data_IF_086718089508
#
_entry.id   IF_086718089508
#
_cell.length_a   1.000
_cell.length_b   1.000
_cell.length_c   1.000
_cell.angle_alpha   90.00
_cell.angle_beta   90.00
_cell.angle_gamma   90.00
#
_symmetry.space_group_name_H-M   'P 1'
#
loop_
_entity.id
_entity.type
_entity.pdbx_description
1 polymer ?
#
# COMPACT_ATOMS: atom_id res chain seq x y z
N UNK A 1 -16.91 11.20 1.55
CA UNK A 1 -18.02 11.97 0.61
C UNK A 1 -19.41 11.76 1.57
N UNK A 2 -20.18 12.60 1.54
CA UNK A 2 -21.51 12.76 2.36
C UNK A 2 -22.45 12.99 1.13
N UNK A 3 -23.30 11.65 0.80
CA UNK A 3 -24.40 11.22 -0.23
C UNK A 3 -25.59 12.16 0.59
N UNK A 4 -26.32 13.02 -0.30
CA UNK A 4 -27.45 14.12 0.13
C UNK A 4 -28.49 12.62 0.43
N UNK A 5 -29.34 13.22 1.44
CA UNK A 5 -30.77 12.36 1.19
C UNK A 5 -31.51 12.14 0.17
N UNK A 6 -31.78 12.73 -0.87
CA UNK A 6 -31.88 12.79 -2.10
C UNK A 6 -31.15 11.39 -3.36
N UNK A 7 -30.00 11.90 -2.67
CA UNK A 7 -28.89 11.04 -4.03
C UNK A 7 -29.28 9.59 -3.22
N UNK A 8 -29.49 9.23 -1.88
CA UNK A 8 -29.73 7.90 -1.48
C UNK A 8 -31.27 7.34 -1.89
N UNK A 9 -31.90 8.32 -1.72
CA UNK A 9 -33.73 8.05 -2.10
C UNK A 9 -33.20 7.81 -3.66
N UNK A 10 -32.50 8.52 -4.74
CA UNK A 10 -32.44 8.13 -5.67
C UNK A 10 -31.83 6.85 -6.31
N UNK A 11 -30.59 6.51 -5.24
CA UNK A 11 -29.91 5.07 -5.62
C UNK A 11 -31.28 4.00 -4.93
N UNK A 12 -31.91 4.22 -3.55
CA UNK A 12 -33.10 3.12 -3.71
C UNK A 12 -33.66 2.78 -4.88
N UNK A 13 -33.95 3.89 -4.92
CA UNK A 13 -35.16 3.96 -6.51
C UNK A 13 -34.67 3.61 -7.77
N UNK A 14 -33.55 3.54 -8.21
CA UNK A 14 -32.95 2.64 -9.22
C UNK A 14 -32.56 1.29 -8.97
N UNK A 15 -32.25 0.91 -7.62
CA UNK A 15 -32.30 -0.57 -7.10
C UNK A 15 -33.51 -0.89 -7.16
N UNK A 16 -34.68 -0.54 -6.49
CA UNK A 16 -36.02 -0.69 -6.58
C UNK A 16 -36.06 -1.59 -7.90
N UNK A 17 -36.28 -0.13 -8.60
CA UNK A 17 -36.14 -0.86 -10.04
C UNK A 17 -35.58 -2.12 -10.89
N UNK A 18 -34.23 -2.23 -10.61
CA UNK A 18 -33.77 -3.09 -10.79
C UNK A 18 -33.62 -4.27 -10.52
N UNK A 19 -33.77 -4.39 -9.07
CA UNK A 19 -34.43 -5.55 -8.54
C UNK A 19 -36.00 -6.30 -8.96
N UNK A 20 -36.81 -5.12 -9.01
CA UNK A 20 -38.43 -5.20 -9.38
C UNK A 20 -37.99 -5.48 -10.96
N UNK A 21 -37.36 -4.85 -12.09
CA UNK A 21 -37.78 -5.04 -13.31
C UNK A 21 -37.59 -6.73 -13.73
N UNK A 22 -36.73 -7.63 -13.49
CA UNK A 22 -36.98 -8.69 -13.56
C UNK A 22 -38.70 -9.38 -13.27
N UNK A 23 -38.88 -9.13 -12.06
CA UNK A 23 -40.24 -9.47 -11.84
C UNK A 23 -41.08 -8.91 -13.04
N UNK A 24 -41.39 -7.43 -13.37
CA UNK A 24 -42.27 -6.65 -14.19
C UNK A 24 -42.37 -6.94 -15.50
N UNK A 25 -41.06 -7.53 -16.10
CA UNK A 25 -40.94 -8.31 -16.97
C UNK A 25 -41.42 -9.57 -17.13
N UNK A 26 -41.16 -10.57 -16.10
CA UNK A 26 -42.49 -11.53 -16.04
C UNK A 26 -43.53 -11.55 -16.23
N UNK A 27 -44.24 -10.53 -15.38
CA UNK A 27 -45.45 -9.94 -15.47
C UNK A 27 -46.04 -9.54 -16.50
N UNK A 28 -45.28 -8.15 -17.20
CA UNK A 28 -45.71 -8.11 -18.41
C UNK A 28 -45.63 -9.23 -19.65
N UNK A 29 -44.76 -10.33 -19.41
CA UNK A 29 -44.46 -11.72 -20.48
C UNK A 29 -45.78 -12.12 -20.06
N UNK A 30 -46.26 -13.06 -19.04
CA UNK A 30 -47.21 -13.61 -18.54
C UNK A 30 -48.85 -12.56 -18.98
N UNK A 31 -49.11 -11.58 -18.82
CA UNK A 31 -49.61 -10.83 -19.00
C UNK A 31 -49.96 -11.02 -21.11
N UNK A 32 -49.18 -10.53 -21.14
CA UNK A 32 -49.38 -10.48 -22.71
C UNK A 32 -49.34 -12.48 -23.59
N UNK A 33 -48.83 -13.10 -22.88
CA UNK A 33 -49.25 -14.78 -23.34
C UNK A 33 -50.35 -14.55 -23.02
N UNK A 34 -51.09 -14.16 -21.90
CA UNK A 34 -52.77 -14.73 -21.85
C UNK A 34 -53.27 -13.87 -22.56
N UNK A 35 -52.83 -12.93 -22.84
CA UNK A 35 -53.65 -12.22 -23.75
C UNK A 35 -53.92 -12.17 -25.10
N UNK A 36 -52.84 -12.93 -25.78
CA UNK A 36 -52.44 -13.57 -27.13
C UNK A 36 -52.84 -14.71 -27.36
N UNK A 37 -52.58 -15.70 -26.18
CA UNK A 37 -52.59 -17.41 -26.51
C UNK A 37 -53.90 -18.10 -26.71
N UNK A 38 -53.81 -19.07 -27.93
CA UNK A 38 -55.01 -19.90 -28.29
C UNK A 38 -54.30 -21.67 -27.78
N UNK A 39 -53.25 -22.21 -27.23
CA UNK A 39 -52.47 -22.72 -27.16
C UNK A 39 -51.87 -23.11 -25.73
N UNK A 40 -52.43 -23.93 -24.88
CA UNK A 40 -51.84 -24.14 -23.43
C UNK A 40 -50.10 -24.47 -23.73
N UNK A 41 -49.86 -25.49 -24.75
CA UNK A 41 -48.44 -26.04 -24.08
C UNK A 41 -47.65 -25.34 -24.23
N UNK A 42 -47.75 -23.93 -25.20
CA UNK A 42 -47.11 -23.27 -25.18
C UNK A 42 -46.76 -21.96 -24.52
N UNK A 43 -47.98 -21.29 -23.54
CA UNK A 43 -48.15 -20.96 -22.64
C UNK A 43 -46.96 -21.57 -21.56
N UNK A 44 -47.01 -22.95 -21.47
CA UNK A 44 -45.85 -23.42 -20.41
C UNK A 44 -44.31 -23.16 -21.01
N UNK A 45 -44.13 -23.58 -22.33
CA UNK A 45 -42.97 -22.97 -23.09
C UNK A 45 -42.26 -21.95 -22.95
N UNK A 46 -42.98 -20.48 -22.90
CA UNK A 46 -43.00 -19.41 -22.60
C UNK A 46 -42.79 -18.84 -21.07
N UNK A 47 -43.45 -19.84 -20.42
CA UNK A 47 -43.68 -19.96 -18.88
C UNK A 47 -42.48 -20.30 -18.11
N UNK A 48 -41.70 -21.69 -18.61
CA UNK A 48 -40.76 -22.37 -18.54
C UNK A 48 -39.31 -21.49 -19.11
N UNK A 49 -39.41 -20.90 -20.15
CA UNK A 49 -38.20 -19.84 -20.79
C UNK A 49 -37.83 -18.46 -19.45
N UNK A 50 -38.94 -17.85 -19.37
CA UNK A 50 -39.07 -16.73 -18.31
C UNK A 50 -38.63 -17.68 -17.07
N UNK A 51 -39.03 -18.61 -16.77
CA UNK A 51 -38.49 -19.34 -15.48
C UNK A 51 -37.15 -19.64 -15.79
N UNK A 52 -36.00 -20.25 -16.44
CA UNK A 52 -34.58 -20.42 -16.47
C UNK A 52 -33.72 -19.14 -16.56
N UNK A 53 -34.38 -17.59 -17.13
CA UNK A 53 -34.33 -16.83 -17.13
C UNK A 53 -34.19 -15.87 -15.60
N UNK A 54 -35.18 -16.50 -14.93
CA UNK A 54 -35.38 -15.58 -13.28
C UNK A 54 -34.16 -16.35 -12.64
N UNK A 55 -34.09 -17.93 -12.94
CA UNK A 55 -33.48 -18.32 -12.02
C UNK A 55 -31.92 -18.39 -12.14
N UNK A 56 -31.36 -18.09 -13.74
CA UNK A 56 -30.35 -17.15 -14.24
C UNK A 56 -30.32 -16.24 -13.52
N UNK A 57 -30.68 -14.95 -13.49
CA UNK A 57 -30.91 -13.47 -13.05
C UNK A 57 -30.88 -13.79 -11.09
N UNK A 58 -31.08 -14.53 -10.74
CA UNK A 58 -31.28 -15.12 -9.20
C UNK A 58 -30.01 -15.58 -9.08
N UNK A 59 -29.51 -16.55 -9.07
CA UNK A 59 -28.23 -17.48 -9.22
C UNK A 59 -27.19 -16.83 -9.37
N UNK A 60 -27.32 -15.29 -10.46
CA UNK A 60 -26.14 -14.70 -10.66
C UNK A 60 -25.98 -13.75 -9.45
N UNK A 61 -27.03 -12.96 -9.54
CA UNK A 61 -27.24 -11.82 -8.20
C UNK A 61 -26.84 -12.07 -7.17
N UNK A 62 -27.01 -13.57 -6.60
CA UNK A 62 -26.40 -14.46 -4.95
C UNK A 62 -25.26 -14.27 -5.13
N UNK A 63 -24.88 -15.35 -6.26
CA UNK A 63 -23.07 -15.64 -6.15
C UNK A 63 -21.99 -14.35 -6.50
N UNK A 64 -22.51 -13.73 -7.32
CA UNK A 64 -21.96 -12.08 -7.42
C UNK A 64 -20.90 -11.28 -6.16
N UNK A 65 -21.52 -11.61 -5.25
CA UNK A 65 -21.95 -10.60 -3.36
C UNK A 65 -20.26 -11.27 -3.04
N UNK A 66 -19.21 -12.05 -3.63
CA UNK A 66 -18.11 -12.94 -3.60
C UNK A 66 -16.90 -11.93 -4.92
N UNK A 67 -17.82 -11.06 -5.42
CA UNK A 67 -16.90 -9.95 -6.23
C UNK A 67 -16.65 -8.83 -5.65
N UNK A 68 -16.11 -8.32 -5.26
CA UNK A 68 -15.48 -6.90 -4.67
C UNK A 68 -15.70 -5.65 -5.31
N UNK A 69 -16.47 -6.40 -7.00
CA UNK A 69 -16.82 -4.42 -8.05
C UNK A 69 -18.76 -4.82 -7.76
N UNK A 70 -19.25 -4.43 -7.31
CA UNK A 70 -20.63 -3.44 -7.32
C UNK A 70 -20.86 -3.39 -8.61
N UNK A 71 -19.90 -2.94 -9.42
CA UNK A 71 -20.64 -1.82 -10.64
C UNK A 71 -20.98 -3.66 -11.98
N UNK A 72 -20.31 -4.66 -11.70
CA UNK A 72 -20.57 -5.86 -12.43
C UNK A 72 -21.74 -6.54 -12.35
N UNK A 73 -22.53 -6.46 -11.16
CA UNK A 73 -24.14 -6.71 -11.13
C UNK A 73 -25.32 -6.22 -11.50
N UNK A 74 -24.65 -4.58 -11.52
CA UNK A 74 -25.77 -3.86 -12.36
C UNK A 74 -25.91 -3.40 -13.48
N UNK A 75 -24.21 -4.00 -14.39
CA UNK A 75 -24.20 -3.95 -15.56
C UNK A 75 -24.81 -5.16 -16.42
N UNK A 76 -24.82 -6.18 -15.19
CA UNK A 76 -25.55 -7.68 -15.72
C UNK A 76 -27.05 -7.61 -15.46
N UNK A 77 -27.75 -6.95 -15.00
CA UNK A 77 -28.71 -7.06 -15.03
C UNK A 77 -29.73 -6.48 -15.79
N UNK A 78 -29.00 -4.81 -16.00
CA UNK A 78 -29.17 -4.18 -17.19
C UNK A 78 -28.78 -4.28 -18.74
N UNK A 79 -28.26 -4.94 -18.82
CA UNK A 79 -28.15 -5.78 -20.10
C UNK A 79 -29.10 -6.84 -20.71
N UNK A 80 -29.12 -7.86 -19.33
CA UNK A 80 -30.02 -9.04 -19.67
C UNK A 80 -31.44 -7.99 -19.45
N UNK A 81 -32.16 -7.18 -18.96
CA UNK A 81 -32.86 -6.28 -19.12
C UNK A 81 -33.30 -5.85 -20.76
N UNK A 82 -32.16 -5.24 -21.01
CA UNK A 82 -31.96 -4.42 -22.64
C UNK A 82 -32.10 -5.67 -23.55
N UNK A 83 -30.86 -7.14 -23.21
CA UNK A 83 -31.70 -8.07 -24.30
C UNK A 83 -33.04 -8.32 -24.82
N UNK A 84 -33.55 -8.93 -23.21
CA UNK A 84 -34.74 -9.29 -23.53
C UNK A 84 -36.17 -8.83 -23.76
N UNK A 85 -36.04 -7.35 -22.86
CA UNK A 85 -37.16 -6.67 -23.13
C UNK A 85 -38.04 -6.54 -24.71
N UNK A 86 -37.52 -6.18 -25.83
CA UNK A 86 -38.05 -6.24 -26.37
C UNK A 86 -38.96 -7.36 -27.17
N UNK A 87 -38.29 -8.82 -26.77
CA UNK A 87 -39.57 -10.16 -27.27
C UNK A 87 -40.50 -9.71 -25.95
N UNK A 88 -40.37 -8.94 -24.93
CA UNK A 88 -41.86 -8.92 -23.90
C UNK A 88 -42.90 -7.52 -24.61
N UNK A 89 -41.99 -6.99 -25.08
CA UNK A 89 -42.91 -5.85 -25.33
C UNK A 89 -43.36 -6.05 -26.83
N UNK A 90 -43.21 -7.38 -27.75
CA UNK A 90 -43.65 -7.32 -28.85
C UNK A 90 -45.41 -7.70 -28.58
N UNK A 91 -45.37 -8.76 -27.38
CA UNK A 91 -46.76 -9.10 -26.58
C UNK A 91 -47.31 -8.47 -26.57
N UNK A 92 -47.16 -6.62 -26.33
CA UNK A 92 -47.89 -6.10 -26.03
C UNK A 92 -48.75 -5.10 -27.01
N UNK A 93 -48.13 -4.82 -28.30
CA UNK A 93 -48.22 -4.36 -29.43
C UNK A 93 -49.92 -4.86 -30.11
N UNK A 94 -50.78 -4.15 -30.43
CA UNK A 94 -51.66 -4.38 -31.24
C UNK A 94 -51.17 -4.56 -32.11
N UNK A 95 -50.91 -6.51 -32.62
CA UNK A 95 -50.86 -7.20 -33.96
C UNK A 95 -51.81 -8.33 -33.97
N UNK A 96 -52.35 -8.79 -35.01
CA UNK A 96 -52.51 -9.84 -34.98
C UNK A 96 -52.36 -10.85 -34.40
N UNK A 97 -52.71 -11.77 -33.57
CA UNK A 97 -52.37 -13.08 -32.63
C UNK A 97 -51.07 -14.00 -33.36
N UNK A 98 -51.45 -14.15 -34.49
CA UNK A 98 -50.59 -15.03 -34.97
C UNK A 98 -48.86 -13.94 -35.27
N UNK A 99 -49.21 -13.12 -35.69
CA UNK A 99 -47.96 -12.06 -36.01
C UNK A 99 -46.82 -12.30 -34.58
N UNK A 100 -47.84 -11.52 -33.33
CA UNK A 100 -47.41 -10.93 -32.40
C UNK A 100 -46.38 -12.12 -31.63
N UNK A 101 -46.85 -13.73 -31.79
CA UNK A 101 -46.22 -15.01 -31.46
C UNK A 101 -44.77 -14.81 -32.57
N UNK A 102 -45.00 -15.00 -33.93
CA UNK A 102 -43.97 -15.62 -34.37
C UNK A 102 -42.08 -13.72 -34.12
N UNK A 103 -42.90 -13.19 -34.29
CA UNK A 103 -42.10 -11.45 -33.37
C UNK A 103 -41.64 -11.70 -31.99
N UNK A 104 -42.48 -12.40 -31.26
CA UNK A 104 -41.68 -12.60 -29.64
C UNK A 104 -40.77 -13.69 -29.62
N UNK A 105 -41.04 -15.05 -31.21
CA UNK A 105 -40.27 -15.80 -30.84
C UNK A 105 -39.04 -15.70 -31.59
N UNK A 106 -39.20 -15.13 -32.55
CA UNK A 106 -37.58 -14.24 -33.54
C UNK A 106 -36.73 -13.40 -32.47
N UNK A 107 -37.40 -12.45 -31.94
CA UNK A 107 -36.86 -11.62 -30.79
C UNK A 107 -36.36 -12.56 -29.55
N UNK A 108 -37.08 -13.25 -29.29
CA UNK A 108 -36.29 -13.86 -27.94
C UNK A 108 -35.60 -14.96 -28.45
N UNK A 109 -35.31 -15.47 -29.32
CA UNK A 109 -34.11 -16.32 -29.76
C UNK A 109 -32.52 -15.43 -30.62
N UNK A 110 -33.11 -14.34 -30.83
CA UNK A 110 -32.11 -13.05 -31.17
C UNK A 110 -31.82 -12.40 -29.77
N UNK A 111 -32.32 -12.52 -29.05
CA UNK A 111 -31.55 -11.58 -27.50
C UNK A 111 -31.13 -12.74 -27.20
N UNK A 112 -31.89 -13.97 -26.81
CA UNK A 112 -30.57 -15.01 -26.10
C UNK A 112 -29.30 -15.63 -27.05
N UNK A 113 -29.61 -15.79 -28.52
CA UNK A 113 -28.35 -15.59 -29.18
C UNK A 113 -27.19 -14.31 -28.52
N UNK A 114 -27.45 -12.87 -28.63
CA UNK A 114 -26.95 -12.16 -27.94
C UNK A 114 -26.59 -11.76 -26.62
N UNK A 115 -27.44 -12.25 -26.37
CA UNK A 115 -26.87 -12.32 -24.73
C UNK A 115 -25.95 -13.22 -24.16
N UNK A 116 -26.27 -14.96 -24.94
CA UNK A 116 -25.38 -16.12 -24.56
C UNK A 116 -23.58 -15.77 -25.45
N UNK A 117 -23.96 -15.17 -26.92
CA UNK A 117 -22.64 -14.65 -27.44
C UNK A 117 -21.50 -13.89 -26.65
N UNK A 118 -22.34 -12.84 -25.60
CA UNK A 118 -21.63 -11.85 -25.05
C UNK A 118 -20.89 -12.68 -23.63
N UNK A 119 -21.94 -13.00 -22.99
CA UNK A 119 -21.88 -13.67 -21.11
C UNK A 119 -20.81 -14.96 -21.18
N UNK A 120 -21.38 -15.79 -22.54
CA UNK A 120 -20.78 -17.05 -22.21
C UNK A 120 -19.03 -17.04 -22.39
N UNK A 121 -18.46 -15.95 -23.11
CA UNK A 121 -16.86 -15.65 -23.07
C UNK A 121 -16.35 -15.34 -21.67
N UNK A 122 -17.28 -14.66 -21.27
CA UNK A 122 -16.93 -13.98 -19.82
C UNK A 122 -17.00 -14.42 -18.59
N UNK A 123 -17.68 -15.44 -18.31
CA UNK A 123 -18.04 -16.41 -17.79
C UNK A 123 -16.99 -17.49 -17.85
N UNK A 124 -17.03 -17.63 -19.25
CA UNK A 124 -15.50 -19.16 -19.25
C UNK A 124 -14.42 -18.45 -18.30
N UNK A 125 -14.04 -17.35 -18.85
CA UNK A 125 -13.00 -16.97 -18.85
C UNK A 125 -12.92 -16.38 -16.81
N UNK A 126 -13.61 -16.45 -16.30
CA UNK A 126 -13.96 -16.29 -14.26
C UNK A 126 -13.90 -17.13 -14.02
N UNK A 127 -15.00 -18.52 -14.36
CA UNK A 127 -14.19 -20.02 -14.33
C UNK A 127 -13.16 -20.49 -14.00
N UNK A 128 -12.37 -19.96 -15.34
CA UNK A 128 -11.05 -20.77 -15.60
C UNK A 128 -10.11 -19.56 -14.36
N UNK A 129 -10.45 -18.61 -14.06
CA UNK A 129 -9.20 -17.87 -12.91
C UNK A 129 -9.79 -18.19 -11.74
N UNK A 130 -10.86 -18.78 -11.54
CA UNK A 130 -11.41 -19.36 -10.52
C UNK A 130 -10.68 -20.62 -9.95
N UNK A 131 -10.78 -21.64 -11.36
CA UNK A 131 -10.12 -22.93 -11.28
C UNK A 131 -8.67 -22.83 -11.01
N UNK A 132 -7.66 -21.41 -11.55
CA UNK A 132 -6.25 -21.02 -11.32
C UNK A 132 -6.47 -21.05 -9.52
N UNK A 133 -7.14 -20.11 -9.16
CA UNK A 133 -6.85 -19.40 -7.76
C UNK A 133 -7.20 -20.72 -6.75
N UNK A 134 -8.22 -21.56 -7.37
CA UNK A 134 -8.32 -22.58 -6.24
C UNK A 134 -7.64 -24.24 -6.18
N UNK A 135 -7.18 -24.31 -7.36
CA UNK A 135 -5.50 -25.04 -7.88
C UNK A 135 -4.12 -24.60 -7.36
N UNK A 136 -4.02 -23.01 -7.33
CA UNK A 136 -3.15 -22.76 -6.61
C UNK A 136 -3.04 -22.29 -5.35
N UNK A 137 -4.07 -22.65 -4.58
CA UNK A 137 -4.49 -22.76 -2.88
C UNK A 137 -4.41 -24.15 -2.50
N UNK A 138 -4.42 -24.91 -3.04
CA UNK A 138 -4.57 -26.35 -3.32
C UNK A 138 -3.11 -27.26 -3.52
N UNK A 139 -2.36 -26.66 -4.06
CA UNK A 139 -1.20 -26.86 -4.32
C UNK A 139 -1.31 -27.96 -5.70
N UNK A 140 -2.66 -28.10 -6.77
CA UNK A 140 -2.51 -28.99 -7.27
C UNK A 140 -1.77 -28.81 -8.86
N UNK A 141 -0.42 -29.16 -9.02
CA UNK A 141 0.04 -28.51 -9.98
C UNK A 141 -0.15 -29.11 -11.05
N UNK A 142 -0.61 -30.59 -11.02
CA UNK A 142 -1.08 -31.40 -12.37
C UNK A 142 -2.51 -30.47 -13.01
N UNK A 143 -3.74 -30.14 -12.25
CA UNK A 143 -4.70 -29.27 -12.43
C UNK A 143 -4.23 -27.58 -12.87
N UNK A 144 -3.33 -27.11 -12.83
CA UNK A 144 -2.92 -25.71 -13.11
C UNK A 144 -2.05 -26.28 -14.44
N UNK A 145 -1.43 -27.30 -14.52
CA UNK A 145 -0.75 -27.33 -16.06
C UNK A 145 -1.71 -27.86 -17.27
N UNK A 146 -2.75 -28.33 -16.45
CA UNK A 146 -3.92 -28.37 -17.35
C UNK A 146 -4.73 -27.17 -18.18
N UNK A 147 -4.85 -27.03 -16.80
CA UNK A 147 -5.53 -25.17 -16.81
C UNK A 147 -5.36 -24.56 -18.12
N UNK A 148 -3.39 -24.38 -18.06
CA UNK A 148 -2.83 -23.92 -19.20
C UNK A 148 -2.12 -24.45 -20.08
N UNK A 149 -3.11 -25.56 -20.70
CA UNK A 149 -2.48 -26.62 -21.74
C UNK A 149 -1.23 -26.81 -21.53
N UNK A 150 -0.83 -27.73 -20.25
CA UNK A 150 0.39 -28.63 -19.99
C UNK A 150 1.25 -27.59 -20.17
N UNK A 151 1.30 -26.47 -20.22
CA UNK A 151 2.59 -25.44 -19.99
C UNK A 151 2.54 -24.56 -18.96
N UNK A 152 3.02 -23.46 -19.10
CA UNK A 152 3.28 -22.31 -18.22
C UNK A 152 2.27 -21.06 -18.68
N UNK A 153 1.49 -20.24 -17.72
CA UNK A 153 0.72 -18.84 -18.00
C UNK A 153 1.16 -18.40 -18.87
N UNK A 154 1.31 -17.30 -19.90
CA UNK A 154 2.15 -16.03 -19.81
C UNK A 154 3.01 -14.93 -18.59
N UNK A 155 4.29 -14.78 -19.23
CA UNK A 155 4.37 -13.98 -18.20
C UNK A 155 4.14 -13.03 -17.34
N UNK A 156 3.30 -12.17 -17.75
CA UNK A 156 2.01 -11.27 -16.89
C UNK A 156 1.46 -12.23 -16.49
N UNK A 157 0.73 -13.11 -16.80
CA UNK A 157 -0.61 -13.97 -15.87
C UNK A 157 0.60 -14.45 -14.90
N UNK A 158 1.74 -14.93 -14.97
CA UNK A 158 2.34 -15.15 -13.92
C UNK A 158 2.77 -14.57 -12.99
N UNK A 159 3.41 -13.46 -12.94
CA UNK A 159 3.41 -12.68 -12.31
C UNK A 159 2.24 -11.74 -11.22
N UNK A 160 1.23 -11.66 -12.27
CA UNK A 160 0.12 -11.49 -11.58
C UNK A 160 -0.43 -12.20 -10.40
N UNK A 161 -0.49 -13.59 -11.15
CA UNK A 161 -0.78 -14.84 -9.75
C UNK A 161 0.56 -14.96 -8.47
N UNK A 162 1.76 -14.63 -8.76
CA UNK A 162 2.59 -14.42 -7.96
C UNK A 162 2.70 -13.16 -6.94
N UNK A 163 1.80 -12.20 -7.44
CA UNK A 163 1.75 -10.84 -6.75
C UNK A 163 0.75 -11.24 -5.53
N UNK A 164 -0.64 -11.92 -6.48
CA UNK A 164 -1.63 -12.27 -5.86
C UNK A 164 -1.19 -13.24 -4.28
N UNK A 165 -0.54 -14.37 -4.74
CA UNK A 165 -0.19 -15.20 -4.13
C UNK A 165 0.72 -14.77 -2.75
N UNK A 166 1.37 -13.76 -3.01
CA UNK A 166 2.50 -12.75 -2.82
C UNK A 166 2.06 -12.99 -0.86
N UNK A 167 0.89 -12.19 -0.30
CA UNK A 167 -0.01 -12.19 0.97
C UNK A 167 -0.63 -12.99 0.93
N UNK A 168 -0.36 -12.72 2.40
CA UNK A 168 -1.16 -14.13 3.60
C UNK A 168 -0.67 -15.76 3.38
N UNK A 169 -0.89 -16.66 4.24
CA UNK A 169 -0.33 -17.73 3.86
C UNK A 169 -1.34 -19.27 3.90
N UNK A 170 -2.05 -18.32 2.85
CA UNK A 170 -3.22 -19.82 2.21
C UNK A 170 -2.23 -20.65 1.45
N UNK A 171 -1.05 -20.03 0.50
CA UNK A 171 -0.83 -20.61 -0.82
C UNK A 171 0.26 -21.56 0.13
N UNK A 172 0.43 -22.83 -0.96
CA UNK A 172 1.82 -23.94 -0.45
C UNK A 172 3.09 -23.53 -1.04
N UNK A 173 4.45 -23.66 -1.01
CA UNK A 173 5.67 -23.82 -1.74
C UNK A 173 5.58 -24.22 -2.47
N UNK A 174 4.81 -25.42 -3.12
CA UNK A 174 4.78 -25.90 -4.54
C UNK A 174 3.70 -25.08 -5.72
N UNK A 175 3.65 -24.45 -5.16
CA UNK A 175 2.59 -23.45 -6.03
C UNK A 175 3.61 -22.19 -6.47
N UNK A 176 4.26 -21.39 -5.62
CA UNK A 176 5.42 -20.44 -5.97
C UNK A 176 6.63 -21.16 -6.80
N UNK A 177 6.87 -22.44 -6.12
CA UNK A 177 8.01 -22.92 -7.36
C UNK A 177 7.31 -23.10 -8.38
N UNK A 178 6.28 -23.61 -9.18
CA UNK A 178 5.11 -24.04 -10.02
C UNK A 178 5.74 -22.64 -11.18
N UNK A 179 5.28 -21.68 -10.14
CA UNK A 179 5.08 -20.27 -10.84
C UNK A 179 6.31 -19.60 -11.01
N UNK A 180 7.66 -19.91 -10.09
CA UNK A 180 8.70 -19.07 -10.58
C UNK A 180 9.52 -19.97 -11.83
N UNK A 181 9.11 -21.48 -11.46
CA UNK A 181 9.82 -22.14 -12.54
C UNK A 181 9.31 -21.64 -14.49
N UNK A 182 7.87 -21.32 -14.02
CA UNK A 182 7.54 -20.85 -15.03
C UNK A 182 8.27 -19.31 -15.64
N UNK A 183 9.04 -18.56 -14.67
CA UNK A 183 9.32 -17.38 -15.16
C UNK A 183 10.84 -18.09 -15.52
N UNK A 184 11.59 -19.29 -15.09
CA UNK A 184 12.89 -19.59 -15.62
C UNK A 184 12.90 -20.18 -16.74
N UNK A 185 12.16 -20.53 -17.20
CA UNK A 185 11.93 -21.39 -18.46
C UNK A 185 11.88 -20.08 -19.79
N UNK A 186 11.76 -19.40 -19.64
CA UNK A 186 11.58 -17.82 -20.20
C UNK A 186 12.64 -16.84 -19.85
N UNK A 187 13.79 -17.33 -19.13
CA UNK A 187 14.54 -16.26 -18.99
C UNK A 187 16.11 -16.09 -20.11
N UNK A 188 15.03 -16.95 -21.60
CA UNK A 188 16.12 -16.78 -22.35
C UNK A 188 16.33 -15.50 -23.04
N UNK A 189 15.25 -14.58 -22.75
CA UNK A 189 15.34 -13.14 -23.04
C UNK A 189 15.83 -12.02 -21.75
N UNK A 190 16.39 -10.87 -22.12
CA UNK A 190 17.10 -10.05 -21.17
C UNK A 190 15.68 -9.38 -20.67
N UNK A 191 14.52 -9.31 -21.38
CA UNK A 191 13.49 -8.72 -20.53
C UNK A 191 12.51 -9.44 -19.48
N UNK A 192 12.40 -10.79 -19.76
CA UNK A 192 12.31 -11.82 -18.74
C UNK A 192 12.47 -11.39 -17.62
N UNK A 193 14.14 -11.59 -17.98
CA UNK A 193 15.11 -11.00 -16.59
C UNK A 193 14.68 -9.98 -15.60
N UNK A 194 14.66 -9.18 -16.20
CA UNK A 194 14.54 -7.55 -15.40
C UNK A 194 13.01 -7.48 -15.05
N UNK A 195 12.08 -8.34 -15.33
CA UNK A 195 10.92 -8.27 -14.54
C UNK A 195 10.70 -9.16 -13.65
N UNK A 196 11.25 -9.94 -13.71
CA UNK A 196 11.66 -10.79 -12.25
C UNK A 196 12.12 -10.40 -10.98
N UNK A 197 13.61 -9.64 -11.62
CA UNK A 197 14.41 -9.00 -10.30
C UNK A 197 13.76 -8.19 -9.54
N UNK A 198 12.86 -7.51 -10.47
CA UNK A 198 11.98 -6.29 -10.48
C UNK A 198 10.79 -6.62 -9.23
N UNK A 199 10.10 -8.14 -9.85
CA UNK A 199 9.00 -8.66 -8.88
C UNK A 199 9.86 -9.09 -7.48
N UNK A 200 10.99 -9.92 -7.34
CA UNK A 200 11.78 -10.16 -6.17
C UNK A 200 12.25 -8.70 -5.24
N UNK A 201 12.76 -7.66 -5.84
CA UNK A 201 13.15 -6.73 -5.07
C UNK A 201 11.60 -6.24 -3.96
N UNK A 202 10.38 -6.00 -5.42
CA UNK A 202 8.99 -5.28 -4.66
C UNK A 202 8.48 -6.43 -3.93
N UNK A 203 8.95 -7.61 -4.11
CA UNK A 203 8.52 -8.62 -3.18
C UNK A 203 8.73 -8.32 -1.36
N UNK A 204 10.12 -8.66 -1.77
CA UNK A 204 11.05 -8.45 -0.61
C UNK A 204 10.58 -7.01 0.01
N UNK A 205 10.02 -5.91 -0.10
CA UNK A 205 9.56 -4.90 0.51
C UNK A 205 8.46 -4.98 0.95
N UNK A 206 7.47 -5.93 0.19
CA UNK A 206 6.08 -6.51 1.06
C UNK A 206 5.43 -6.04 2.53
N UNK A 207 5.24 -6.13 3.07
CA UNK A 207 5.08 -5.86 4.72
C UNK A 207 4.45 -7.22 5.02
N UNK A 208 3.39 -7.80 4.23
CA UNK A 208 2.98 -9.08 4.68
C UNK A 208 3.00 -10.34 3.69
N UNK A 209 4.79 -10.55 3.37
CA UNK A 209 4.56 -11.57 2.14
C UNK A 209 4.68 -12.80 3.17
N UNK A 210 3.74 -14.16 2.06
CA UNK A 210 3.79 -15.09 2.56
C UNK A 210 5.56 -16.30 2.85
N UNK A 211 5.59 -16.67 4.30
CA UNK A 211 6.74 -17.48 4.79
C UNK A 211 7.03 -18.29 3.56
N UNK A 212 6.59 -19.08 2.97
CA UNK A 212 6.76 -20.07 2.10
C UNK A 212 7.74 -19.01 0.90
N UNK A 213 7.26 -18.09 -0.04
CA UNK A 213 7.50 -17.25 -0.69
C UNK A 213 8.88 -16.70 -0.16
N UNK A 214 8.87 -15.96 0.87
CA UNK A 214 10.28 -15.40 1.54
C UNK A 214 11.53 -16.58 1.73
N UNK A 215 11.34 -17.63 1.86
CA UNK A 215 11.96 -18.79 2.49
C UNK A 215 12.90 -19.22 0.89
N UNK A 216 11.62 -19.11 -0.11
CA UNK A 216 12.29 -19.84 -1.63
C UNK A 216 12.82 -18.35 -2.51
N UNK A 217 12.67 -17.40 -1.87
CA UNK A 217 13.32 -16.00 -2.31
C UNK A 217 14.59 -15.81 -1.77
N UNK A 218 14.82 -16.30 -0.21
CA UNK A 218 16.23 -15.94 -0.17
C UNK A 218 17.32 -17.06 -0.40
N UNK A 219 16.45 -18.76 -0.40
CA UNK A 219 17.76 -19.46 -0.95
C UNK A 219 17.80 -19.45 -2.65
N UNK A 220 16.77 -19.47 -3.58
CA UNK A 220 17.24 -19.99 -4.79
C UNK A 220 16.93 -19.11 -5.42
N UNK A 221 16.51 -17.73 -5.53
CA UNK A 221 16.78 -16.64 -6.17
C UNK A 221 17.82 -15.79 -6.59
N UNK A 222 17.98 -15.58 -5.36
CA UNK A 222 19.40 -14.43 -5.80
C UNK A 222 20.85 -14.70 -6.10
N UNK A 223 20.98 -16.43 -6.70
CA UNK A 223 21.57 -16.67 -7.64
C UNK A 223 21.88 -15.70 -9.05
N UNK A 224 20.71 -14.96 -8.94
CA UNK A 224 20.32 -14.64 -10.86
C UNK A 224 20.45 -13.32 -10.68
N UNK A 225 20.75 -12.86 -9.67
CA UNK A 225 21.41 -11.19 -9.40
C UNK A 225 22.70 -11.17 -9.62
N UNK A 226 22.62 -9.91 -10.49
CA UNK A 226 24.16 -9.73 -10.58
C UNK A 226 24.58 -8.57 -9.74
N UNK A 227 25.91 -7.85 -9.35
CA UNK A 227 26.61 -6.87 -8.68
C UNK A 227 25.41 -6.00 -8.66
N UNK A 228 25.46 -5.22 -9.50
CA UNK A 228 24.47 -3.83 -9.62
C UNK A 228 23.09 -4.17 -8.45
N UNK A 229 22.80 -5.24 -8.94
CA UNK A 229 21.22 -5.88 -8.42
C UNK A 229 21.30 -6.12 -7.10
N UNK A 230 22.17 -6.65 -6.86
CA UNK A 230 22.40 -6.84 -5.43
C UNK A 230 22.55 -5.80 -4.59
N UNK A 231 23.70 -4.77 -5.33
CA UNK A 231 23.89 -3.21 -4.68
C UNK A 231 22.29 -2.54 -4.30
N UNK A 232 21.46 -2.75 -5.32
CA UNK A 232 20.25 -2.03 -5.53
C UNK A 232 19.49 -2.55 -4.54
N UNK A 233 19.38 -3.75 -4.33
CA UNK A 233 18.57 -4.77 -3.52
C UNK A 233 18.64 -4.40 -2.04
N UNK A 234 20.23 -4.44 -1.97
CA UNK A 234 20.90 -3.81 -0.09
C UNK A 234 20.31 -2.28 0.17
N UNK A 235 20.93 -1.41 -1.12
CA UNK A 235 20.65 -0.71 -1.34
C UNK A 235 18.73 0.21 -0.96
N UNK A 236 17.83 -0.26 -1.62
CA UNK A 236 16.60 -0.20 -0.93
C UNK A 236 15.66 -0.58 -0.29
N UNK A 237 16.64 -1.79 0.36
CA UNK A 237 15.63 -2.24 1.52
C UNK A 237 16.69 -0.74 3.57
N UNK A 238 17.70 -0.92 3.00
CA UNK A 238 18.54 0.56 3.98
C UNK A 238 17.17 1.85 3.65
N UNK A 239 16.64 2.18 2.51
CA UNK A 239 16.05 2.82 2.38
C UNK A 239 14.73 3.36 2.84
N UNK A 240 14.61 2.03 2.85
CA UNK A 240 12.89 1.60 3.95
C UNK A 240 13.06 1.84 5.28
N UNK A 241 14.67 1.30 5.79
CA UNK A 241 14.33 1.53 7.35
C UNK A 241 14.57 2.75 7.09
N UNK A 242 15.25 3.97 6.56
CA UNK A 242 15.25 5.44 6.81
C UNK A 242 13.71 5.91 6.94
N UNK A 243 13.14 5.75 5.62
CA UNK A 243 11.61 6.41 5.28
C UNK A 243 10.49 6.13 6.22
N UNK A 244 11.02 5.16 7.17
CA UNK A 244 9.56 4.24 7.35
C UNK A 244 9.37 4.74 9.21
N UNK A 245 8.20 5.62 9.52
CA UNK A 245 8.18 5.68 11.29
C UNK A 245 7.61 4.86 12.00
N UNK A 246 6.97 3.99 11.61
CA UNK A 246 7.27 2.60 12.65
C UNK A 246 7.76 1.61 13.01
N UNK A 247 8.08 1.54 14.20
CA UNK A 247 9.16 0.84 14.88
C UNK A 247 8.79 -0.73 14.36
N UNK A 248 7.64 -1.25 14.21
CA UNK A 248 7.71 -2.43 13.85
C UNK A 248 7.57 -2.78 12.31
N UNK A 249 7.79 -1.89 11.58
CA UNK A 249 8.10 -1.88 10.48
C UNK A 249 9.15 -1.48 9.54
N UNK A 250 9.83 -0.90 10.60
CA UNK A 250 11.73 -1.01 10.54
C UNK A 250 11.95 -2.26 10.72
N UNK A 251 11.61 -2.94 12.25
CA UNK A 251 12.51 -4.19 12.68
C UNK A 251 12.18 -5.32 11.99
N UNK A 252 10.84 -5.63 10.24
CA UNK A 252 10.08 -6.09 9.91
C UNK A 252 11.44 -5.93 8.80
N UNK A 253 12.07 -4.77 8.06
CA UNK A 253 12.98 -4.64 7.13
C UNK A 253 14.63 -5.16 7.61
N UNK A 254 14.38 -4.27 8.83
CA UNK A 254 16.03 -5.17 9.66
C UNK A 254 16.38 -6.79 9.54
N UNK A 255 15.18 -7.47 10.19
CA UNK A 255 15.05 -8.79 10.29
C UNK A 255 14.93 -9.04 8.57
N UNK A 256 14.60 -8.69 7.86
CA UNK A 256 14.76 -9.70 6.14
C UNK A 256 16.23 -8.90 5.89
N UNK A 257 16.37 -8.09 6.04
CA UNK A 257 17.79 -8.28 5.42
C UNK A 257 18.99 -8.73 6.21
N UNK A 258 19.03 -8.92 7.30
CA UNK A 258 19.76 -10.10 7.84
C UNK A 258 19.51 -11.16 8.02
N UNK A 259 18.19 -11.52 7.65
CA UNK A 259 17.82 -13.21 7.02
C UNK A 259 18.74 -13.10 5.57
N UNK A 260 18.78 -12.15 4.95
CA UNK A 260 19.28 -12.51 3.91
C UNK A 260 21.14 -12.30 3.84
N UNK A 261 21.24 -11.40 4.44
CA UNK A 261 22.79 -11.68 4.99
C UNK A 261 23.80 -12.74 5.71
N UNK A 262 22.94 -13.66 6.47
CA UNK A 262 22.74 -14.50 7.18
C UNK A 262 22.70 -15.89 6.05
N UNK A 263 21.70 -15.97 4.65
CA UNK A 263 21.93 -16.74 3.68
C UNK A 263 23.23 -16.23 2.86
N UNK A 264 22.95 -14.91 2.78
CA UNK A 264 24.39 -14.67 1.36
C UNK A 264 25.49 -13.50 2.12
N UNK A 265 26.35 -14.04 2.66
CA UNK A 265 27.13 -13.09 3.94
C UNK A 265 28.12 -12.09 3.09
N UNK A 266 28.12 -12.24 1.60
CA UNK A 266 29.14 -11.60 0.64
C UNK A 266 28.13 -10.06 0.42
N UNK A 267 26.81 -10.29 0.71
CA UNK A 267 25.85 -8.83 0.59
C UNK A 267 26.17 -8.01 1.61
N UNK A 268 27.33 -8.10 2.99
CA UNK A 268 27.82 -6.99 3.90
C UNK A 268 28.84 -6.22 2.82
N UNK A 269 29.37 -6.31 2.42
CA UNK A 269 30.04 -5.57 1.27
C UNK A 269 29.24 -4.04 0.36
N UNK A 270 28.08 -4.92 0.23
CA UNK A 270 27.20 -3.63 -0.43
C UNK A 270 26.73 -2.61 0.79
N UNK A 271 26.48 -2.78 1.84
CA UNK A 271 26.54 -2.26 3.11
C UNK A 271 27.49 -0.73 2.65
N UNK A 272 28.02 0.23 1.73
CA UNK A 272 28.53 0.84 2.30
C UNK A 272 28.16 2.24 3.28
N UNK A 273 29.10 1.97 4.15
CA UNK A 273 28.85 3.07 5.06
C UNK A 273 30.00 3.73 5.30
N UNK A 274 29.60 5.35 4.92
CA UNK A 274 31.08 5.96 4.90
C UNK A 274 30.46 7.76 6.12
N UNK A 275 31.19 8.18 6.05
CA UNK A 275 31.19 9.52 7.29
C UNK A 275 30.03 10.54 6.17
N UNK A 276 30.59 10.31 5.47
CA UNK A 276 29.11 10.97 4.40
C UNK A 276 27.56 10.76 4.47
N UNK A 277 27.38 9.33 4.44
CA UNK A 277 26.44 8.52 4.30
C UNK A 277 25.88 9.19 5.82
N UNK A 278 26.59 8.79 6.53
CA UNK A 278 26.13 8.51 8.25
C UNK A 278 25.81 11.09 8.74
N UNK A 279 26.87 11.27 8.00
CA UNK A 279 26.43 12.90 8.58
C UNK A 279 24.92 12.65 7.73
N UNK A 280 24.48 12.54 6.18
CA UNK A 280 22.81 12.49 5.90
C UNK A 280 21.82 11.74 7.01
N UNK A 281 21.92 11.28 7.48
CA UNK A 281 21.03 10.18 8.41
C UNK A 281 21.17 10.97 10.15
N UNK A 282 22.34 11.42 10.16
CA UNK A 282 22.55 12.70 11.66
C UNK A 282 21.64 13.83 11.35
N UNK A 283 21.88 14.04 10.17
CA UNK A 283 20.84 15.46 9.68
C UNK A 283 19.36 15.22 9.90
N UNK A 284 19.02 14.51 9.05
CA UNK A 284 17.17 13.50 9.38
C UNK A 284 16.78 12.80 10.45
N UNK A 285 17.72 12.71 11.49
CA UNK A 285 17.31 12.06 12.48
C UNK A 285 17.04 10.72 12.12
N UNK A 286 17.92 10.04 11.54
CA UNK A 286 17.36 8.32 11.17
C UNK A 286 17.81 7.48 12.24
N UNK A 287 17.03 7.39 13.25
CA UNK A 287 17.50 6.69 14.75
C UNK A 287 17.93 5.18 14.61
N UNK A 288 16.59 4.71 13.53
CA UNK A 288 16.80 3.45 13.32
C UNK A 288 17.48 2.85 12.27
N UNK A 289 17.68 3.56 11.45
CA UNK A 289 18.66 3.40 10.16
C UNK A 289 20.03 3.52 10.66
N UNK A 290 20.69 4.63 12.07
CA UNK A 290 22.05 4.55 12.66
C UNK A 290 21.98 3.33 13.28
N UNK A 291 21.27 3.03 13.98
CA UNK A 291 21.36 1.85 15.05
C UNK A 291 21.69 0.64 13.90
N UNK A 292 21.34 0.59 13.02
CA UNK A 292 21.02 -0.51 12.22
C UNK A 292 22.75 -0.92 11.75
N UNK A 293 22.80 0.10 10.92
CA UNK A 293 24.45 0.15 10.35
C UNK A 293 25.97 0.64 11.12
N UNK A 294 25.65 1.05 12.12
CA UNK A 294 26.77 1.39 13.11
C UNK A 294 27.19 0.10 13.41
N UNK A 295 27.07 -1.58 13.23
CA UNK A 295 28.17 -2.51 13.01
C UNK A 295 28.89 -2.84 11.89
N UNK A 296 28.60 -1.82 10.87
CA UNK A 296 29.04 -1.63 9.54
C UNK A 296 29.97 -0.70 9.86
N UNK A 297 30.33 -0.21 10.03
CA UNK A 297 30.86 1.61 9.91
C UNK A 297 31.98 1.68 11.49
N UNK A 298 33.01 2.32 10.91
CA UNK A 298 33.96 2.48 12.45
C UNK A 298 34.35 3.86 11.65
N UNK A 299 34.05 5.00 12.44
CA UNK A 299 34.80 6.28 12.26
C UNK A 299 35.53 7.12 13.58
N UNK A 300 36.63 7.64 13.23
CA UNK A 300 37.29 8.40 14.31
C UNK A 300 36.75 10.10 14.41
N UNK A 301 36.01 10.60 13.68
CA UNK A 301 35.29 11.32 13.94
C UNK A 301 34.78 11.56 14.89
N UNK A 302 35.20 12.58 15.90
CA UNK A 302 34.77 13.15 17.09
C UNK A 302 32.92 13.54 17.15
N UNK A 303 32.67 13.82 16.12
CA UNK A 303 31.94 15.19 16.21
C UNK A 303 30.31 13.75 15.59
N UNK A 304 30.68 13.33 14.76
CA UNK A 304 29.96 12.21 14.28
C UNK A 304 29.34 11.21 15.33
N UNK A 305 30.60 10.68 16.07
CA UNK A 305 30.40 9.93 17.51
C UNK A 305 29.28 10.56 18.09
N UNK A 306 29.73 12.03 18.37
CA UNK A 306 28.32 12.41 19.27
C UNK A 306 27.51 12.69 19.45
N UNK A 307 26.41 12.86 17.58
CA UNK A 307 25.69 12.96 17.03
C UNK A 307 25.12 11.38 17.27
N UNK A 308 25.75 10.41 17.16
CA UNK A 308 25.35 9.27 17.02
C UNK A 308 25.22 8.99 18.41
N UNK A 309 25.49 8.91 19.15
CA UNK A 309 25.40 9.07 20.52
C UNK A 309 24.03 9.51 20.79
N UNK A 310 23.66 10.56 20.27
CA UNK A 310 22.66 11.36 20.84
C UNK A 310 21.22 10.69 20.14
N UNK A 311 21.68 10.59 18.90
CA UNK A 311 20.30 9.74 18.40
C UNK A 311 19.95 8.03 19.24
N UNK A 312 20.58 8.02 19.12
CA UNK A 312 20.54 5.90 19.85
C UNK A 312 20.59 6.36 21.36
N UNK A 313 20.27 7.76 22.49
CA UNK A 313 19.66 7.85 23.43
C UNK A 313 21.22 7.15 24.32
N UNK A 314 22.28 7.33 23.92
CA UNK A 314 23.15 6.78 25.11
C UNK A 314 23.96 7.78 26.04
N UNK A 315 22.98 8.30 26.61
CA UNK A 315 22.76 9.25 27.63
C UNK A 315 24.48 9.00 28.24
N UNK A 316 24.19 8.07 28.83
CA UNK A 316 25.45 7.89 29.91
C UNK A 316 26.70 8.07 29.09
N UNK A 317 26.78 7.65 27.89
CA UNK A 317 28.20 8.14 27.50
C UNK A 317 28.49 9.52 27.33
N UNK A 318 27.63 10.45 26.81
CA UNK A 318 27.33 11.87 26.64
C UNK A 318 27.70 12.60 27.73
N UNK A 319 26.58 12.64 28.90
CA UNK A 319 27.10 12.86 29.88
C UNK A 319 28.44 12.73 30.51
N UNK A 320 29.46 11.27 30.58
CA UNK A 320 30.36 11.55 30.81
C UNK A 320 31.18 12.60 30.15
N UNK A 321 31.12 12.62 28.94
CA UNK A 321 32.01 13.36 28.21
C UNK A 321 31.72 14.82 28.47
N UNK A 322 30.40 15.64 28.42
CA UNK A 322 30.14 16.62 29.37
C UNK A 322 30.87 17.13 30.82
N UNK A 323 30.79 16.04 31.72
CA UNK A 323 31.37 15.88 32.97
C UNK A 323 32.56 16.19 32.51
N UNK A 324 32.93 15.77 31.93
CA UNK A 324 35.03 16.00 31.53
C UNK A 324 35.67 17.42 30.82
N UNK A 325 34.97 17.20 30.08
CA UNK A 325 34.55 18.66 28.94
C UNK A 325 33.41 19.69 28.80
N UNK A 326 33.15 20.19 29.56
CA UNK A 326 31.59 21.29 29.46
C UNK A 326 31.72 21.90 27.62
N UNK A 327 33.17 21.99 27.33
CA UNK A 327 33.20 22.92 25.99
C UNK A 327 32.54 21.81 24.80
N UNK A 328 32.62 20.72 25.04
CA UNK A 328 31.75 19.52 24.56
C UNK A 328 30.29 19.75 23.72
N UNK A 329 30.22 20.90 24.34
CA UNK A 329 28.47 21.42 24.12
C UNK A 329 28.65 22.36 23.09
N UNK A 330 29.22 23.13 22.39
CA UNK A 330 29.90 23.82 21.68
C UNK A 330 30.32 23.54 20.54
N UNK A 331 30.65 21.96 20.71
CA UNK A 331 30.85 21.23 19.22
C UNK A 331 30.21 21.32 18.22
N UNK A 332 30.71 21.97 17.35
CA UNK A 332 29.87 22.05 15.98
C UNK A 332 29.95 20.21 15.21
N UNK A 333 28.33 19.82 15.12
CA UNK A 333 27.85 18.10 14.71
C UNK A 333 27.58 18.59 13.14
N UNK A 334 27.08 19.64 12.99
CA UNK A 334 26.52 19.70 11.36
C UNK A 334 26.83 20.71 10.78
N UNK A 335 26.87 21.15 9.64
CA UNK A 335 26.31 22.39 8.76
C UNK A 335 25.69 22.02 8.26
N UNK A 336 24.08 22.75 8.51
CA UNK A 336 22.77 22.39 7.37
C UNK A 336 22.48 23.58 6.60
N UNK A 337 22.20 23.21 5.19
CA UNK A 337 21.47 24.41 4.64
C UNK A 337 19.58 23.63 4.53
N UNK A 338 19.34 24.62 5.44
CA UNK A 338 17.97 24.43 5.05
C UNK A 338 17.42 24.11 6.40
N UNK A 339 16.04 23.41 6.46
CA UNK A 339 15.38 22.44 6.74
C UNK A 339 14.78 22.80 8.65
N UNK A 340 14.71 21.99 9.47
CA UNK A 340 14.62 22.36 11.00
C UNK A 340 15.75 23.57 11.68
N UNK A 341 17.20 22.81 11.15
CA UNK A 341 18.08 23.81 11.36
C UNK A 341 18.50 25.29 10.86
N UNK A 342 17.66 25.41 9.79
CA UNK A 342 18.05 26.70 8.66
C UNK A 342 19.40 26.61 8.70
N UNK A 343 20.10 27.77 7.66
CA UNK A 343 21.40 27.83 7.32
C UNK A 343 22.46 28.43 8.21
N UNK A 344 22.30 27.05 9.41
CA UNK A 344 23.42 27.53 10.09
C UNK A 344 24.18 26.12 10.55
N UNK A 345 25.12 26.42 11.46
CA UNK A 345 26.50 25.21 11.86
C UNK A 345 25.36 24.99 13.40
N UNK A 346 25.26 23.79 13.43
CA UNK A 346 24.65 23.25 14.77
C UNK A 346 25.31 22.58 15.35
N UNK A 347 25.14 23.07 16.83
CA UNK A 347 26.21 22.49 17.90
C UNK A 347 25.23 21.50 18.76
N UNK A 348 26.08 20.78 19.81
CA UNK A 348 25.97 19.64 20.19
C UNK A 348 24.86 19.82 20.99
N UNK A 349 24.35 21.01 21.72
CA UNK A 349 23.74 21.67 22.82
C UNK A 349 22.31 21.38 21.69
N UNK A 350 22.31 22.50 20.88
CA UNK A 350 21.30 22.42 19.38
C UNK A 350 20.43 20.98 19.89
N UNK A 351 21.73 19.96 19.12
CA UNK A 351 21.42 18.65 18.61
C UNK A 351 20.61 17.71 19.38
N UNK A 352 21.27 18.49 21.00
CA UNK A 352 20.88 17.31 22.07
C UNK A 352 19.09 17.73 22.23
N UNK A 353 18.77 18.94 22.32
CA UNK A 353 17.30 19.65 22.49
C UNK A 353 16.52 19.09 21.54
N UNK A 354 16.96 19.27 19.75
CA UNK A 354 16.14 18.52 18.96
C UNK A 354 16.15 16.88 19.21
N UNK A 355 17.08 16.13 19.33
CA UNK A 355 16.86 14.71 19.10
C UNK A 355 17.46 13.79 20.25
N UNK A 356 17.84 14.33 21.25
CA UNK A 356 18.27 13.80 22.98
C UNK A 356 16.93 13.29 23.20
N UNK A 357 17.00 12.22 24.39
CA UNK A 357 16.30 11.70 25.28
C UNK A 357 15.70 12.78 26.38
N UNK A 358 14.30 12.60 26.92
CA UNK A 358 14.02 13.16 28.23
C UNK A 358 15.06 13.60 29.46
N UNK A 359 15.84 12.58 29.63
CA UNK A 359 16.47 12.38 30.55
C UNK A 359 17.78 13.01 30.57
N UNK A 360 18.67 12.88 29.60
CA UNK A 360 19.53 13.79 28.82
C UNK A 360 19.31 15.17 28.69
N UNK A 361 18.26 15.66 28.66
CA UNK A 361 17.96 17.12 28.23
C UNK A 361 17.66 17.75 29.83
N UNK A 362 17.29 17.08 30.57
CA UNK A 362 16.88 17.29 31.68
C UNK A 362 18.07 17.43 32.71
N UNK A 363 18.99 16.66 32.33
CA UNK A 363 20.26 16.55 33.19
C UNK A 363 20.91 17.82 32.83
N UNK A 364 20.73 18.22 31.41
CA UNK A 364 21.67 19.80 30.87
C UNK A 364 20.95 20.62 31.78
N UNK A 365 19.37 20.66 31.47
CA UNK A 365 18.70 22.09 32.48
C UNK A 365 19.07 22.02 34.10
N UNK A 366 19.10 20.82 34.58
CA UNK A 366 19.15 20.99 35.89
C UNK A 366 20.58 21.73 36.57
N UNK A 367 21.28 20.93 35.45
CA UNK A 367 23.07 21.86 35.56
C UNK A 367 23.57 22.97 35.33
N UNK A 368 22.27 23.61 34.61
CA UNK A 368 22.22 24.72 33.50
C UNK A 368 23.36 24.98 33.41
N UNK A 369 23.62 23.92 32.20
CA UNK A 369 24.18 23.59 31.13
C UNK A 369 23.78 24.41 29.47
N UNK A 370 22.67 24.53 29.39
CA UNK A 370 21.64 25.08 28.35
C UNK A 370 22.67 26.22 27.75
N UNK A 371 23.04 27.01 28.61
CA UNK A 371 23.57 28.49 27.93
C UNK A 371 22.51 29.36 27.14
N UNK A 372 20.79 29.10 27.46
CA UNK A 372 19.70 29.26 26.81
C UNK A 372 19.82 30.68 25.92
N UNK A 373 20.43 31.91 26.91
CA UNK A 373 20.71 32.95 26.21
C UNK A 373 21.53 33.41 25.41
N UNK A 374 22.27 32.39 24.84
CA UNK A 374 23.24 32.51 23.75
C UNK A 374 22.59 31.58 22.53
N UNK A 375 21.32 31.42 22.63
CA UNK A 375 20.46 30.68 21.57
C UNK A 375 19.52 32.14 20.85
N UNK A 376 19.41 32.78 21.69
CA UNK A 376 17.85 33.89 21.71
C UNK A 376 18.19 34.89 20.23
N UNK A 377 17.59 34.85 19.35
CA UNK A 377 17.47 35.51 17.95
C UNK A 377 16.06 36.27 17.46
N UNK A 378 16.06 37.77 16.33
CA UNK A 378 15.39 38.22 16.20
C UNK A 378 14.89 37.82 14.72
N UNK A 379 13.42 37.37 14.67
CA UNK A 379 12.69 36.67 13.77
C UNK A 379 12.62 37.91 12.85
N UNK A 380 12.35 38.05 11.47
CA UNK A 380 11.67 39.03 11.28
C UNK A 380 10.53 38.43 10.25
N UNK A 381 9.40 38.88 10.30
CA UNK A 381 7.94 38.59 9.61
C UNK A 381 7.51 39.70 9.04
N UNK A 382 6.41 39.47 8.18
CA UNK A 382 5.91 40.50 7.06
C UNK A 382 4.62 40.33 7.63
N UNK A 383 4.01 41.42 8.24
CA UNK A 383 2.81 41.37 8.75
C UNK A 383 1.83 42.03 7.48
N UNK A 384 1.14 41.09 7.06
CA UNK A 384 0.80 41.56 5.60
C UNK A 384 -0.81 42.47 5.87
N UNK A 385 -0.82 42.26 7.38
CA UNK A 385 -2.34 43.73 7.64
C UNK A 385 -2.06 44.86 7.76
N UNK A 386 -0.58 45.05 8.82
CA UNK A 386 0.08 46.38 8.34
C UNK A 386 0.89 46.96 7.68
N UNK A 387 1.32 46.12 6.33
CA UNK A 387 2.16 46.17 5.42
C UNK A 387 3.35 46.27 5.88
N UNK A 388 3.96 45.68 7.36
CA UNK A 388 5.28 46.81 8.34
C UNK A 388 6.24 44.99 8.69
N UNK A 389 7.06 45.52 8.78
CA UNK A 389 7.66 44.13 9.37
C UNK A 389 8.05 44.56 10.65
N UNK A 390 7.37 43.32 11.35
CA UNK A 390 7.59 43.23 12.61
C UNK A 390 8.78 41.72 13.04
N UNK A 391 8.89 42.29 14.32
CA UNK A 391 10.34 41.65 15.32
C UNK A 391 10.14 41.02 16.00
N UNK A 392 10.29 39.57 15.93
CA UNK A 392 9.73 38.44 17.26
C UNK A 392 11.44 37.94 17.47
N UNK A 393 10.84 37.91 19.26
CA UNK A 393 12.46 37.91 19.85
C UNK A 393 12.01 36.22 19.95
N UNK A 394 12.65 35.26 19.62
CA UNK A 394 12.69 34.13 19.61
C UNK A 394 14.28 32.96 20.45
N UNK A 395 14.06 31.96 20.39
CA UNK A 395 15.43 30.61 21.10
C UNK A 395 15.20 29.63 19.97
N UNK A 396 16.14 29.49 19.62
CA UNK A 396 16.41 28.33 18.99
C UNK A 396 16.34 27.06 19.94
N UNK A 397 16.62 26.51 21.37
CA UNK A 397 16.21 25.43 21.72
C UNK A 397 15.20 24.97 21.53
N UNK A 398 14.12 26.42 22.12
CA UNK A 398 12.78 25.92 22.16
C UNK A 398 11.94 25.68 20.78
N UNK A 399 12.24 26.12 19.58
CA UNK A 399 11.99 25.83 18.76
C UNK A 399 12.69 24.23 18.14
N UNK A 400 13.97 23.56 18.58
CA UNK A 400 14.05 22.49 18.54
C UNK A 400 13.42 21.24 19.38
N UNK A 401 13.11 22.10 20.90
CA UNK A 401 12.28 21.23 21.40
C UNK A 401 11.17 21.38 21.41
N UNK A 402 10.64 21.69 20.43
CA UNK A 402 9.15 21.63 19.89
C UNK A 402 8.93 20.82 19.06
N UNK A 403 9.71 20.13 17.79
CA UNK A 403 9.85 18.88 16.96
C UNK A 403 10.86 17.98 17.17
N UNK A 404 11.21 18.00 18.94
CA UNK A 404 11.95 16.33 18.73
C UNK A 404 10.61 15.30 19.53
N UNK A 405 10.97 14.56 17.99
CA UNK A 405 10.72 13.58 18.37
C UNK A 405 10.64 12.76 19.73
N UNK A 406 11.10 12.66 20.18
CA UNK A 406 11.32 11.66 21.59
C UNK A 406 10.72 12.48 22.99
N UNK A 407 10.01 13.29 22.95
CA UNK A 407 9.35 14.09 23.72
C UNK A 407 8.11 13.89 23.57
N UNK A 408 7.00 13.43 24.54
CA UNK A 408 5.58 14.20 24.79
C UNK A 408 6.00 15.30 24.95
N UNK A 409 4.21 15.69 24.15
CA UNK A 409 3.53 17.35 24.32
C UNK A 409 3.73 17.88 26.06
N UNK A 410 3.66 17.00 26.35
CA UNK A 410 3.47 18.01 28.20
C UNK A 410 5.10 18.40 28.68
N UNK A 411 6.27 16.90 28.32
CA UNK A 411 7.38 17.70 28.14
C UNK A 411 8.40 18.69 27.74
N UNK A 412 7.71 18.60 26.04
CA UNK A 412 8.36 19.66 25.47
C UNK A 412 7.44 20.85 26.21
N UNK A 413 6.16 20.93 26.63
CA UNK A 413 5.97 22.35 27.28
C UNK A 413 6.73 22.61 28.34
N UNK A 414 6.75 21.54 29.32
CA UNK A 414 7.95 21.68 30.69
C UNK A 414 9.08 22.05 30.61
N UNK A 415 9.76 21.73 29.72
CA UNK A 415 11.19 22.21 28.97
C UNK A 415 11.36 23.84 28.11
N UNK A 416 10.28 24.00 27.43
CA UNK A 416 10.25 25.27 27.39
C UNK A 416 9.72 26.15 28.23
N UNK A 417 9.09 25.71 29.17
CA UNK A 417 8.72 27.00 30.22
C UNK A 417 10.18 26.60 30.74
N UNK A 418 10.81 26.26 30.99
CA UNK A 418 12.18 26.38 32.33
C UNK A 418 13.31 26.92 31.22
N UNK A 419 13.15 27.19 29.26
CA UNK A 419 13.75 27.97 28.48
C UNK A 419 13.41 29.54 28.85
N UNK A 420 12.36 29.29 28.66
CA UNK A 420 11.71 31.02 28.71
C UNK A 420 12.14 31.34 29.91
N UNK A 421 12.17 31.07 31.26
CA UNK A 421 12.60 31.49 32.42
C UNK A 421 14.08 32.35 32.42
N UNK A 422 14.55 31.27 31.15
CA UNK A 422 16.19 31.97 31.18
C UNK A 422 16.57 32.18 29.84
N UNK A 423 15.55 32.53 28.90
CA UNK A 423 15.79 33.50 27.62
C UNK A 423 15.35 35.02 28.09
N UNK A 424 16.21 36.10 27.06
CA UNK A 424 15.89 37.08 27.25
C UNK A 424 14.90 37.67 26.59
N UNK A 425 14.50 36.60 25.84
CA UNK A 425 13.10 36.66 24.77
C UNK A 425 12.10 36.43 25.81
N UNK A 426 11.59 37.72 26.23
CA UNK A 426 10.29 37.26 27.15
C UNK A 426 8.90 37.26 26.42
N UNK A 427 7.83 36.09 26.12
CA UNK A 427 6.86 35.95 25.72
C UNK A 427 5.96 37.26 26.07
N UNK A 428 5.48 38.44 24.83
CA UNK A 428 4.60 39.84 25.46
C UNK A 428 3.66 39.23 25.65
#
# INVERSE_FOLDING_TARGET
MSFSTGDVFLIFTLLFFLYASPIIYVLLTIYGTFKKAEHPALIKAIAFANLLITVNLIYYSVTLDDLNDGGSTLQFVSISLAAFSPASISLLVNTQKKCAFYSYTALFFLSFGLYNLYYFPEKIEQDREAVIISSLQQGNIKKLQQTFNEGCPSEQATFYYLRTMAEGEIYPASSFVFLLDCTDKDHESSYSKDNFITYYQNVLQKPNINKKLLDLLLSDYYRYLNNRDKQELVTDLLNRIDNIHSDKENERFTDRLNLLIKHHPELKKFIKVDNQYILQNIDHGNASLISYIKPYYSTQNQELLLATNVLLHEDAAIVRKISRDKHILSTKILSSIGGIWGSRDVDLVSYIFRYGSEDLINWILIHSLDNTAAFDYQEKLFNHASQQEEYYCNNYLIKYTSFNPNLTDAKKQSVRQALIQKSHCQEK
#
